data_IF_883340068595
#
_entry.id   IF_883340068595
#
_cell.length_a   1.000
_cell.length_b   1.000
_cell.length_c   1.000
_cell.angle_alpha   90.00
_cell.angle_beta   90.00
_cell.angle_gamma   90.00
#
_symmetry.space_group_name_H-M   'P 1'
#
loop_
_entity.id
_entity.type
_entity.pdbx_description
1 polymer ?
#
# COMPACT_ATOMS: atom_id res chain seq x y z
N UNK A 1 -1.49 -9.75 -5.45
CA UNK A 1 -0.56 -9.56 -4.58
C UNK A 1 0.51 -9.10 -5.33
N UNK A 2 0.93 -8.16 -5.24
CA UNK A 2 2.33 -7.86 -5.89
C UNK A 2 2.73 -7.91 -4.92
N UNK A 3 4.84 -8.86 -4.91
CA UNK A 3 5.75 -8.68 -4.36
C UNK A 3 5.90 -7.47 -3.93
N UNK A 4 7.07 -7.31 -2.67
CA UNK A 4 7.91 -6.38 -2.44
C UNK A 4 8.94 -5.65 -3.50
N UNK A 5 9.21 -7.01 -4.57
CA UNK A 5 10.74 -6.87 -5.25
C UNK A 5 9.83 -5.94 -6.89
N UNK A 6 8.71 -6.86 -6.96
CA UNK A 6 8.17 -6.13 -8.14
C UNK A 6 7.64 -4.75 -7.96
N UNK A 7 7.06 -4.80 -6.51
CA UNK A 7 6.61 -2.87 -6.40
C UNK A 7 7.61 -2.32 -6.31
N UNK A 8 8.99 -2.33 -5.73
CA UNK A 8 10.55 -1.39 -5.92
C UNK A 8 10.37 -1.06 -7.76
N UNK A 9 10.16 -2.13 -7.97
CA UNK A 9 10.96 -2.15 -9.85
C UNK A 9 9.49 -0.90 -10.15
N UNK A 10 8.42 -1.16 -9.90
CA UNK A 10 7.03 -0.34 -10.61
C UNK A 10 7.18 1.09 -10.25
N UNK A 11 7.75 1.24 -8.46
CA UNK A 11 8.05 2.41 -7.92
C UNK A 11 8.96 3.00 -9.11
N UNK A 12 9.94 2.79 -9.20
CA UNK A 12 11.00 3.27 -9.83
C UNK A 12 10.95 3.87 -11.23
N UNK A 13 10.60 2.72 -11.96
CA UNK A 13 9.70 3.02 -13.37
C UNK A 13 8.69 4.56 -13.17
N UNK A 14 8.00 4.36 -12.12
CA UNK A 14 7.34 5.39 -12.40
C UNK A 14 7.90 7.08 -11.61
N UNK A 15 8.76 6.46 -10.97
CA UNK A 15 9.48 8.30 -10.69
C UNK A 15 10.33 8.26 -12.15
N UNK A 16 10.62 7.73 -12.79
CA UNK A 16 10.99 7.61 -14.27
C UNK A 16 9.87 8.69 -15.34
N UNK A 17 8.93 7.93 -14.64
CA UNK A 17 7.73 8.36 -16.05
C UNK A 17 7.32 9.56 -15.41
N UNK A 18 7.55 9.91 -13.83
CA UNK A 18 7.38 10.86 -13.72
C UNK A 18 7.72 12.41 -13.86
N UNK A 19 9.19 12.34 -13.96
CA UNK A 19 10.68 12.85 -14.33
C UNK A 19 10.38 13.09 -16.02
N UNK A 20 10.23 12.20 -16.95
CA UNK A 20 10.17 12.21 -18.51
C UNK A 20 8.43 13.13 -18.37
N UNK A 21 7.59 12.95 -17.98
CA UNK A 21 5.91 13.71 -18.27
C UNK A 21 6.79 15.56 -17.65
N UNK A 22 7.81 15.53 -16.64
CA UNK A 22 7.46 16.96 -16.44
C UNK A 22 8.48 17.82 -17.37
N UNK A 23 9.23 16.86 -17.68
CA UNK A 23 10.66 17.63 -18.81
C UNK A 23 9.83 17.53 -20.31
N UNK A 24 8.85 16.56 -20.57
CA UNK A 24 7.96 16.53 -21.97
C UNK A 24 6.89 18.27 -21.74
N UNK A 25 6.54 18.61 -20.63
CA UNK A 25 5.76 19.46 -20.59
C UNK A 25 4.13 19.14 -20.56
N UNK A 26 3.86 17.16 -20.02
CA UNK A 26 2.97 16.96 -20.34
C UNK A 26 2.11 17.30 -19.23
N UNK A 27 0.73 16.76 -19.63
CA UNK A 27 -0.17 16.98 -18.37
C UNK A 27 -0.42 16.77 -16.99
N UNK A 28 -0.87 17.54 -16.27
CA UNK A 28 -1.14 17.71 -14.62
C UNK A 28 -1.47 15.84 -14.72
N UNK A 29 -2.33 15.18 -15.29
CA UNK A 29 -3.13 14.17 -15.49
C UNK A 29 -2.11 12.94 -15.64
N UNK A 30 -1.35 12.79 -16.30
CA UNK A 30 -0.38 12.02 -17.03
C UNK A 30 0.85 12.23 -15.89
N UNK A 31 0.84 13.05 -15.07
CA UNK A 31 2.16 12.91 -14.00
C UNK A 31 1.42 12.43 -12.99
N UNK A 32 0.01 13.26 -12.14
CA UNK A 32 -1.28 12.41 -11.19
C UNK A 32 -1.02 11.05 -11.32
N UNK A 33 -1.26 10.36 -12.38
CA UNK A 33 -1.34 9.36 -13.00
C UNK A 33 0.00 8.22 -12.34
N UNK A 34 1.51 8.82 -12.53
CA UNK A 34 2.32 8.21 -12.46
C UNK A 34 3.05 8.07 -11.28
N UNK A 35 2.32 9.68 -10.30
CA UNK A 35 2.38 9.56 -9.36
C UNK A 35 1.92 8.96 -8.17
N UNK A 36 0.69 8.26 -8.22
CA UNK A 36 -0.28 7.61 -7.70
C UNK A 36 -0.04 6.14 -8.08
N UNK A 37 0.40 5.65 -9.28
CA UNK A 37 1.28 4.52 -9.39
C UNK A 37 2.60 4.45 -8.27
N UNK A 38 4.12 5.42 -8.46
CA UNK A 38 4.51 5.33 -7.21
C UNK A 38 4.12 5.09 -6.26
N UNK A 39 3.62 6.07 -5.28
CA UNK A 39 2.80 5.82 -3.96
C UNK A 39 2.20 4.71 -3.47
N UNK A 40 1.31 4.08 -4.52
CA UNK A 40 0.83 2.02 -4.55
C UNK A 40 1.89 1.53 -4.37
N UNK A 41 2.91 1.61 -4.91
CA UNK A 41 4.09 0.48 -4.90
C UNK A 41 4.82 0.53 -3.81
N UNK A 42 5.51 1.96 -3.37
CA UNK A 42 6.19 2.49 -1.97
C UNK A 42 5.25 1.97 -0.70
N UNK A 43 3.87 1.82 -0.21
CA UNK A 43 3.10 1.31 0.41
C UNK A 43 3.16 0.48 0.61
N UNK A 44 3.41 -0.39 -0.90
CA UNK A 44 3.44 -2.21 -0.62
C UNK A 44 4.97 -2.33 -0.12
N UNK A 45 6.07 -1.78 -0.40
CA UNK A 45 7.28 -1.99 0.33
C UNK A 45 7.43 -1.74 1.68
N UNK A 46 6.69 -0.75 2.10
CA UNK A 46 6.56 -0.09 3.41
C UNK A 46 6.22 -0.91 4.17
N UNK A 47 4.82 -1.44 3.66
CA UNK A 47 4.21 -2.73 4.51
C UNK A 47 5.13 -3.83 4.90
N UNK A 48 5.25 -4.23 4.18
CA UNK A 48 6.62 -5.14 4.19
C UNK A 48 7.41 -4.86 4.99
N UNK A 49 8.16 -4.04 4.48
CA UNK A 49 9.60 -3.42 5.51
C UNK A 49 9.01 -3.47 6.95
N UNK A 50 7.66 -2.85 7.75
CA UNK A 50 7.34 -3.04 8.63
C UNK A 50 6.37 -3.92 9.44
N UNK A 51 6.90 -5.17 8.86
CA UNK A 51 6.39 -6.34 9.48
C UNK A 51 7.32 -6.88 10.43
N UNK A 52 6.68 -7.15 11.19
CA UNK A 52 8.23 -8.01 12.93
C UNK A 52 8.20 -9.12 11.92
N UNK A 53 9.87 -9.60 12.14
CA UNK A 53 10.82 -10.66 11.69
C UNK A 53 10.42 -11.86 12.84
N UNK A 54 10.44 -12.65 12.61
CA UNK A 54 9.83 -14.28 13.50
C UNK A 54 10.70 -15.06 13.08
N UNK A 55 11.72 -14.76 11.92
CA UNK A 55 12.35 -15.83 11.53
C UNK A 55 14.21 -16.03 12.06
N UNK A 56 14.86 -16.91 12.22
CA UNK A 56 15.87 -16.85 12.63
C UNK A 56 16.78 -17.57 11.26
N UNK A 57 16.59 -17.64 10.43
CA UNK A 57 16.94 -18.22 9.39
C UNK A 57 17.79 -16.93 8.57
N UNK A 58 18.94 -17.03 8.00
CA UNK A 58 19.94 -15.93 7.35
C UNK A 58 19.73 -15.71 6.09
N UNK A 59 18.86 -16.61 5.75
CA UNK A 59 18.46 -15.87 4.01
C UNK A 59 17.37 -14.73 4.29
N UNK A 60 16.84 -14.80 5.24
CA UNK A 60 14.99 -14.01 5.72
C UNK A 60 16.06 -12.87 6.28
N UNK A 61 16.50 -12.74 6.95
CA UNK A 61 17.79 -11.58 7.65
C UNK A 61 17.78 -10.47 6.35
N UNK A 62 18.48 -11.53 5.29
CA UNK A 62 19.05 -10.58 4.21
C UNK A 62 18.04 -10.15 3.46
N UNK A 63 17.35 -10.45 3.12
CA UNK A 63 15.70 -10.09 2.66
C UNK A 63 15.08 -8.82 2.93
N UNK A 64 15.02 -9.50 4.67
CA UNK A 64 14.18 -8.19 5.01
C UNK A 64 15.26 -6.97 5.47
N UNK A 65 16.63 -7.00 5.17
CA UNK A 65 17.37 -5.86 5.49
C UNK A 65 17.29 -5.44 3.69
N UNK A 66 17.17 -6.27 3.10
CA UNK A 66 17.31 -5.74 1.53
C UNK A 66 16.04 -4.94 1.16
N UNK A 67 15.18 -4.97 1.65
CA UNK A 67 13.37 -4.82 1.63
C UNK A 67 13.58 -3.32 2.63
N UNK A 68 14.09 -3.12 3.70
CA UNK A 68 14.09 -2.19 4.35
C UNK A 68 15.33 -1.19 3.69
N UNK A 69 16.02 -1.82 2.50
CA UNK A 69 17.12 -0.62 2.45
C UNK A 69 16.46 0.02 1.08
N UNK A 70 15.23 -1.01 0.41
CA UNK A 70 14.69 -0.37 -0.46
C UNK A 70 13.63 0.34 -0.16
N UNK A 71 12.78 0.23 1.05
CA UNK A 71 11.87 1.58 1.38
C UNK A 71 12.48 2.47 1.91
N UNK A 72 13.85 2.59 2.46
CA UNK A 72 14.30 3.56 2.42
C UNK A 72 14.48 4.46 1.27
N UNK A 73 15.23 3.62 0.13
CA UNK A 73 14.88 4.25 -1.49
C UNK A 73 14.14 5.18 -2.04
N UNK A 74 13.11 4.25 -1.63
CA UNK A 74 11.62 4.92 -2.21
C UNK A 74 11.36 6.27 -1.00
N UNK A 75 11.69 6.11 0.07
CA UNK A 75 11.62 7.29 0.53
C UNK A 75 11.92 8.68 0.42
N UNK A 76 13.59 8.67 -0.17
CA UNK A 76 14.94 9.46 -0.16
C UNK A 76 14.19 9.70 -1.69
N UNK A 77 13.64 8.95 -2.92
CA UNK A 77 13.50 8.95 -3.88
C UNK A 77 12.05 10.33 -3.86
N UNK A 78 11.24 9.75 -3.15
CA UNK A 78 10.13 10.65 -2.74
C UNK A 78 9.95 12.24 -1.93
N UNK A 79 11.47 12.51 -1.39
CA UNK A 79 11.66 13.49 -0.85
C UNK A 79 12.76 14.43 -2.33
N UNK A 80 13.45 13.67 -3.11
CA UNK A 80 13.96 14.27 -4.44
C UNK A 80 12.72 14.42 -5.37
N UNK A 81 11.63 13.51 -5.68
CA UNK A 81 10.51 14.68 -6.35
C UNK A 81 9.96 15.41 -5.76
N UNK A 82 9.49 15.28 -4.54
CA UNK A 82 9.06 16.56 -4.15
C UNK A 82 9.71 18.00 -4.40
N UNK A 83 11.06 17.92 -4.06
CA UNK A 83 12.05 18.80 -4.22
C UNK A 83 12.11 19.52 -6.05
N UNK A 84 12.50 18.06 -6.60
CA UNK A 84 11.89 18.74 -8.03
C UNK A 84 10.63 19.15 -8.46
N UNK A 85 9.23 18.40 -7.92
CA UNK A 85 8.28 19.39 -8.12
C UNK A 85 8.18 20.78 -7.76
N UNK A 86 8.83 20.98 -6.41
CA UNK A 86 8.75 22.38 -6.20
C UNK A 86 9.66 23.44 -6.99
N UNK A 87 10.64 23.21 -7.62
CA UNK A 87 11.12 23.79 -7.95
C UNK A 87 10.76 24.11 -9.56
N UNK A 88 10.20 22.63 -10.58
CA UNK A 88 9.46 22.74 -11.45
C UNK A 88 8.42 23.73 -11.59
N UNK A 89 8.11 24.39 -10.42
CA UNK A 89 6.85 25.57 -9.94
C UNK A 89 5.36 24.66 -9.66
N UNK A 90 5.68 23.14 -9.83
CA UNK A 90 4.36 22.36 -9.39
C UNK A 90 4.25 21.84 -7.89
N UNK A 91 4.31 23.05 -6.87
CA UNK A 91 4.12 22.60 -5.71
C UNK A 91 3.27 22.72 -4.71
N UNK A 92 1.75 23.09 -5.91
CA UNK A 92 0.32 23.30 -5.43
C UNK A 92 -0.02 21.55 -5.90
N UNK A 93 0.66 21.15 -7.29
CA UNK A 93 0.08 19.93 -7.76
C UNK A 93 1.09 18.34 -6.54
N UNK A 94 1.97 19.06 -6.03
CA UNK A 94 2.32 17.98 -5.14
C UNK A 94 1.46 18.31 -3.98
N UNK A 95 1.10 19.11 -3.50
CA UNK A 95 -0.23 19.16 -2.01
C UNK A 95 -1.30 19.18 -2.47
N UNK A 96 -1.98 18.70 -3.63
CA UNK A 96 -3.16 17.83 -4.14
C UNK A 96 -3.13 16.61 -4.08
N UNK A 97 -2.00 15.98 -4.78
CA UNK A 97 -1.46 14.89 -4.64
C UNK A 97 -1.27 14.27 -3.42
N UNK A 98 -0.71 14.88 -2.29
CA UNK A 98 -0.57 14.34 -0.90
C UNK A 98 -1.93 14.46 -0.21
N UNK A 99 -2.97 15.06 -0.46
CA UNK A 99 -4.52 15.23 0.12
C UNK A 99 -5.05 13.98 -0.77
N UNK A 100 -5.46 13.69 -1.74
CA UNK A 100 -5.45 12.46 -2.57
C UNK A 100 -5.09 11.59 -2.20
N UNK A 101 -3.95 11.06 -1.90
CA UNK A 101 -3.40 9.62 -1.44
C UNK A 101 -3.70 9.87 0.01
N UNK A 102 -3.70 10.74 0.72
CA UNK A 102 -4.41 10.75 2.21
C UNK A 102 -5.93 10.19 2.51
N UNK A 103 -6.46 10.81 1.19
CA UNK A 103 -8.00 10.16 1.51
C UNK A 103 -8.32 9.23 0.93
N UNK A 104 -7.34 8.38 -0.43
CA UNK A 104 -7.35 7.49 -0.33
C UNK A 104 -6.84 6.08 0.32
N UNK A 105 -6.09 6.60 1.34
CA UNK A 105 -5.55 5.83 2.84
C UNK A 105 -7.15 5.68 3.68
N UNK A 106 -7.08 6.86 3.78
CA UNK A 106 -8.63 6.86 4.86
C UNK A 106 -9.38 6.18 4.26
N UNK A 107 -10.15 6.32 3.13
CA UNK A 107 -10.96 5.47 2.08
C UNK A 107 -10.78 3.49 2.77
N UNK A 108 -9.83 3.43 2.23
CA UNK A 108 -8.82 1.96 2.20
C UNK A 108 -9.44 1.38 3.63
N UNK A 109 -8.84 2.13 4.41
CA UNK A 109 -9.05 2.27 6.04
C UNK A 109 -10.30 1.86 6.36
N UNK A 110 -11.28 2.35 5.86
CA UNK A 110 -12.55 1.93 6.32
C UNK A 110 -13.51 1.23 5.96
N UNK A 111 -12.84 0.80 4.77
CA UNK A 111 -13.08 -0.68 4.09
C UNK A 111 -12.90 -1.81 4.19
N UNK A 112 -11.35 -1.80 4.85
CA UNK A 112 -10.68 -2.75 5.71
C UNK A 112 -11.78 -3.29 6.98
N UNK A 113 -11.55 -2.12 7.56
CA UNK A 113 -12.73 -2.27 8.96
C UNK A 113 -14.04 -2.59 8.71
N UNK A 114 -14.96 -2.56 7.85
CA UNK A 114 -16.14 -2.76 7.45
C UNK A 114 -16.11 -4.41 6.76
N UNK A 115 -15.14 -4.20 6.28
CA UNK A 115 -14.80 -5.84 5.39
C UNK A 115 -14.17 -6.33 6.33
N UNK A 116 -14.10 -6.26 7.30
CA UNK A 116 -13.44 -7.51 8.89
C UNK A 116 -14.74 -7.34 9.83
N UNK A 117 -15.50 -5.87 10.21
CA UNK A 117 -17.16 -6.32 10.65
C UNK A 117 -17.84 -6.83 10.06
N UNK A 118 -17.62 -7.03 8.62
CA UNK A 118 -18.79 -8.09 8.43
C UNK A 118 -18.57 -9.63 8.23
N UNK A 119 -16.95 -9.69 8.30
CA UNK A 119 -16.19 -11.23 8.62
C UNK A 119 -16.51 -11.69 9.85
N UNK A 120 -16.86 -11.17 11.01
CA UNK A 120 -16.49 -11.48 12.17
C UNK A 120 -18.46 -11.32 12.64
N UNK A 121 -19.42 -10.57 12.02
CA UNK A 121 -20.65 -10.94 11.93
C UNK A 121 -20.95 -12.72 11.19
N UNK A 122 -20.57 -13.06 9.98
CA UNK A 122 -20.72 -13.78 9.13
C UNK A 122 -20.51 -15.18 10.51
N UNK A 123 -19.09 -14.93 10.81
CA UNK A 123 -18.66 -16.20 11.86
C UNK A 123 -19.37 -16.30 12.89
N UNK A 124 -19.98 -15.27 13.62
CA UNK A 124 -20.52 -15.49 14.67
C UNK A 124 -22.38 -16.24 14.34
N UNK A 125 -22.90 -16.04 13.32
CA UNK A 125 -23.63 -16.44 12.42
C UNK A 125 -23.74 -17.70 12.63
N UNK A 126 -22.55 -18.38 12.12
CA UNK A 126 -22.06 -19.87 11.64
C UNK A 126 -22.13 -20.18 13.45
N UNK A 127 -21.49 -19.70 14.05
CA UNK A 127 -21.49 -20.47 14.84
C UNK A 127 -22.62 -20.31 15.98
N UNK A 128 -23.74 -19.26 16.03
CA UNK A 128 -24.90 -19.65 16.59
C UNK A 128 -25.85 -20.85 15.45
N UNK A 129 -25.57 -20.73 14.09
CA UNK A 129 -26.45 -21.97 13.31
C UNK A 129 -25.44 -23.38 14.11
N UNK A 130 -24.46 -23.24 14.11
CA UNK A 130 -24.22 -24.59 14.12
C UNK A 130 -24.68 -25.09 15.92
N UNK A 131 -23.87 -24.25 16.81
CA UNK A 131 -24.80 -24.06 17.91
C UNK A 131 -26.40 -24.56 18.02
N UNK A 132 -27.27 -23.97 17.50
CA UNK A 132 -28.25 -24.77 17.68
C UNK A 132 -28.44 -26.09 16.54
N UNK A 133 -27.64 -26.31 15.61
CA UNK A 133 -28.09 -27.75 15.17
C UNK A 133 -27.32 -28.31 15.97
N UNK A 134 -26.39 -28.83 16.51
CA UNK A 134 -26.01 -29.45 17.85
C UNK A 134 -27.19 -29.67 18.89
N UNK A 135 -27.77 -28.85 19.31
CA UNK A 135 -28.78 -28.67 19.91
C UNK A 135 -30.19 -29.13 19.77
N UNK A 136 -30.45 -28.87 18.78
CA UNK A 136 -31.45 -29.49 17.99
C UNK A 136 -31.26 -31.20 17.86
N UNK A 137 -29.93 -31.40 17.29
CA UNK A 137 -29.62 -33.24 17.44
C UNK A 137 -29.36 -33.81 18.74
N UNK A 138 -29.03 -33.43 19.79
CA UNK A 138 -29.13 -33.94 21.15
C UNK A 138 -30.71 -34.04 21.57
N UNK A 139 -31.87 -33.10 21.29
CA UNK A 139 -33.12 -33.70 21.75
C UNK A 139 -33.79 -34.71 20.75
N UNK A 140 -33.34 -34.99 19.95
CA UNK A 140 -33.36 -36.18 19.07
C UNK A 140 -33.02 -37.44 19.12
N UNK A 141 -31.83 -37.55 19.92
CA UNK A 141 -31.46 -38.61 20.07
C UNK A 141 -32.27 -39.21 21.88
#
# INVERSE_FOLDING_TARGET
>A
MIDPITAFATAQAAIKGVQAAIKMGKDIHAIGGEMMKFFEAKDIVQREASKPKSSFAKSDTAQAFEIVMQAKQLADAERELNNYMVMSGNADLWQQLMVERNNIIKQRKVEEILAENHRKKRKEEIEDLMTWLIAGALILL
#
